data_IF_729907028008
#
_entry.id   IF_729907028008
#
_cell.length_a   1.000
_cell.length_b   1.000
_cell.length_c   1.000
_cell.angle_alpha   90.00
_cell.angle_beta   90.00
_cell.angle_gamma   90.00
#
_symmetry.space_group_name_H-M   'P 1'
#
loop_
_entity.id
_entity.type
_entity.pdbx_description
1 polymer ?
#
# COMPACT_ATOMS: atom_id res chain seq x y z
N UNK A 1 -19.70 -12.63 3.14
CA UNK A 1 -19.17 -13.78 3.26
C UNK A 1 -18.51 -13.48 5.14
N UNK A 2 -18.70 -14.39 5.83
CA UNK A 2 -17.97 -14.29 7.33
C UNK A 2 -16.78 -14.13 6.65
N UNK A 3 -15.57 -13.50 7.01
CA UNK A 3 -14.36 -13.77 6.75
C UNK A 3 -13.98 -14.90 7.40
N UNK A 4 -14.10 -15.80 7.62
CA UNK A 4 -13.48 -17.38 8.65
C UNK A 4 -12.17 -17.17 8.67
N UNK A 5 -11.31 -16.11 9.14
CA UNK A 5 -10.46 -16.05 9.70
C UNK A 5 -10.21 -16.47 11.34
N UNK A 6 -9.74 -17.27 11.54
CA UNK A 6 -9.38 -17.94 12.68
C UNK A 6 -8.48 -16.54 13.78
N UNK A 7 -9.15 -16.19 14.58
CA UNK A 7 -8.24 -15.21 15.37
C UNK A 7 -7.58 -15.81 16.40
N UNK A 8 -8.43 -17.18 16.72
CA UNK A 8 -7.66 -18.10 18.31
C UNK A 8 -6.50 -18.27 18.14
N UNK A 9 -6.06 -18.81 16.98
CA UNK A 9 -4.53 -19.29 16.98
C UNK A 9 -3.34 -18.20 16.93
N UNK A 10 -3.25 -17.30 16.84
CA UNK A 10 -2.46 -15.94 16.44
C UNK A 10 -2.73 -15.07 17.17
N UNK A 11 -1.63 -14.43 17.56
CA UNK A 11 -1.07 -13.42 18.60
C UNK A 11 -1.13 -12.40 18.06
N UNK A 12 -0.46 -12.07 16.86
CA UNK A 12 -0.18 -10.59 16.03
C UNK A 12 -1.00 -10.97 14.68
N UNK A 13 -1.51 -9.72 14.15
CA UNK A 13 -2.12 -10.01 12.74
C UNK A 13 -1.44 -9.29 11.90
N UNK A 14 -1.08 -9.07 10.91
CA UNK A 14 -0.55 -7.98 9.78
C UNK A 14 -1.14 -8.60 9.03
N UNK A 15 -1.63 -7.04 8.26
CA UNK A 15 -2.86 -6.66 6.78
C UNK A 15 -1.80 -5.91 5.96
N UNK A 16 -2.04 -6.48 4.84
CA UNK A 16 -1.80 -5.81 3.56
C UNK A 16 -2.99 -4.85 4.09
N UNK A 17 -3.07 -3.89 2.53
CA UNK A 17 -3.85 -2.75 3.14
C UNK A 17 -4.64 -2.62 1.31
N UNK A 18 -3.69 -2.46 0.30
CA UNK A 18 -4.17 -2.44 -1.05
C UNK A 18 -4.82 -3.72 -1.56
N UNK A 19 -6.34 -3.58 -1.96
CA UNK A 19 -6.94 -4.92 -2.38
C UNK A 19 -7.46 -6.15 -1.40
N UNK A 20 -6.65 -5.56 0.04
CA UNK A 20 -6.85 -6.48 0.68
C UNK A 20 -8.33 -5.84 2.48
N UNK A 21 -7.83 -4.39 2.43
CA UNK A 21 -8.82 -3.76 3.41
C UNK A 21 -9.51 -2.59 2.68
N UNK A 22 -8.79 -2.14 1.61
CA UNK A 22 -8.98 -0.68 0.85
C UNK A 22 -8.86 -0.77 -0.73
N UNK A 23 -9.94 0.03 -1.54
CA UNK A 23 -9.67 -0.25 -2.78
C UNK A 23 -9.94 0.95 -3.40
N UNK A 24 -8.96 1.75 -4.34
CA UNK A 24 -9.12 3.14 -4.66
C UNK A 24 -10.53 3.33 -5.00
N UNK A 25 -10.78 4.48 -4.90
CA UNK A 25 -12.16 5.26 -5.47
C UNK A 25 -12.52 5.47 -7.05
N UNK A 26 -13.80 5.11 -7.47
CA UNK A 26 -13.77 4.88 -8.68
C UNK A 26 -13.20 6.10 -9.71
N UNK A 27 -13.39 7.12 -9.41
CA UNK A 27 -13.15 8.37 -10.18
C UNK A 27 -11.60 8.58 -9.82
N UNK A 28 -11.00 7.91 -8.68
CA UNK A 28 -9.70 8.58 -8.14
C UNK A 28 -8.80 8.46 -9.37
N UNK A 29 -8.27 7.24 -9.89
CA UNK A 29 -7.41 7.24 -11.03
C UNK A 29 -7.49 8.45 -12.41
N UNK A 30 -8.62 8.11 -12.14
CA UNK A 30 -9.30 9.29 -13.64
C UNK A 30 -8.70 10.98 -12.75
N UNK A 31 -9.37 10.81 -11.86
CA UNK A 31 -8.92 12.65 -11.81
C UNK A 31 -7.61 12.62 -11.42
N UNK A 32 -6.83 11.90 -11.04
CA UNK A 32 -5.38 11.60 -11.13
C UNK A 32 -4.40 11.84 -11.96
N UNK A 33 -4.90 11.13 -12.99
CA UNK A 33 -4.80 11.64 -14.70
C UNK A 33 -4.88 13.15 -15.38
N UNK A 34 -6.02 13.45 -14.88
CA UNK A 34 -6.59 15.14 -15.11
C UNK A 34 -5.37 15.94 -14.39
N UNK A 35 -5.21 15.46 -13.29
CA UNK A 35 -4.22 16.57 -12.61
C UNK A 35 -3.43 16.98 -12.81
N UNK A 36 -2.40 15.29 -13.11
CA UNK A 36 -0.86 15.11 -14.03
C UNK A 36 -0.62 15.82 -15.05
N UNK A 37 -1.86 15.54 -15.74
CA UNK A 37 -1.75 16.23 -16.98
C UNK A 37 -1.81 17.81 -17.52
N UNK A 38 -2.52 18.03 -16.30
CA UNK A 38 -2.96 19.63 -16.06
C UNK A 38 -1.67 20.38 -15.17
N UNK A 39 -1.08 19.60 -14.80
CA UNK A 39 -0.31 20.19 -13.62
C UNK A 39 1.63 20.25 -14.46
N UNK A 40 1.83 19.45 -15.37
CA UNK A 40 3.08 18.89 -15.82
C UNK A 40 2.78 19.35 -17.41
N UNK A 41 1.65 20.15 -17.85
CA UNK A 41 1.11 20.31 -19.02
C UNK A 41 1.35 20.23 -20.70
N UNK A 42 0.86 18.44 -20.13
CA UNK A 42 1.31 17.25 -21.11
C UNK A 42 0.18 17.89 -22.34
N UNK A 43 1.13 17.90 -23.52
CA UNK A 43 0.46 18.16 -24.55
C UNK A 43 -0.67 16.97 -25.44
N UNK A 44 -0.03 15.43 -24.96
CA UNK A 44 -0.75 14.44 -25.22
C UNK A 44 -1.81 14.10 -24.70
N UNK A 45 -2.47 13.66 -25.67
CA UNK A 45 -4.51 13.16 -25.52
C UNK A 45 -4.60 12.74 -24.09
N UNK A 46 -5.24 12.94 -23.33
CA UNK A 46 -5.63 12.50 -21.80
C UNK A 46 -5.75 10.50 -21.75
N UNK A 47 -6.29 9.90 -22.82
CA UNK A 47 -6.26 9.09 -22.86
C UNK A 47 -4.78 8.00 -23.43
N UNK A 48 -4.21 9.09 -23.94
CA UNK A 48 -2.47 8.04 -23.75
C UNK A 48 -1.60 8.53 -22.57
N UNK A 49 -2.01 10.03 -21.96
CA UNK A 49 -2.05 9.72 -20.42
C UNK A 49 -2.14 8.95 -19.80
N UNK A 50 -3.23 8.53 -19.87
CA UNK A 50 -3.92 7.14 -18.90
C UNK A 50 -3.25 6.03 -19.07
N UNK A 51 -2.74 5.83 -20.38
CA UNK A 51 -2.21 4.51 -20.63
C UNK A 51 -1.20 4.52 -19.94
N UNK A 52 0.23 5.53 -19.95
CA UNK A 52 1.42 5.75 -19.61
C UNK A 52 1.74 5.40 -18.20
N UNK A 53 0.40 6.22 -17.55
CA UNK A 53 0.49 6.63 -16.00
C UNK A 53 0.10 5.18 -15.67
N UNK A 54 -1.17 4.63 -16.26
CA UNK A 54 -0.89 2.87 -15.95
C UNK A 54 0.05 1.61 -16.03
N UNK A 55 0.62 1.57 -17.16
CA UNK A 55 1.76 0.82 -17.63
C UNK A 55 3.10 1.29 -16.37
N UNK A 56 3.25 2.54 -16.30
CA UNK A 56 4.47 2.41 -14.96
C UNK A 56 4.35 2.24 -13.55
N UNK A 57 2.95 2.32 -13.26
CA UNK A 57 2.10 1.51 -12.23
C UNK A 57 2.36 0.15 -12.10
N UNK A 58 1.81 -0.16 -12.87
CA UNK A 58 1.87 -1.75 -13.32
C UNK A 58 3.63 -2.23 -13.49
N UNK A 59 4.07 -1.65 -14.40
CA UNK A 59 5.87 -1.75 -14.46
C UNK A 59 6.79 -1.91 -13.08
N UNK A 60 6.64 -0.56 -12.21
CA UNK A 60 6.90 -0.32 -11.06
C UNK A 60 6.70 -1.51 -10.20
N UNK A 61 5.46 -1.66 -9.81
CA UNK A 61 5.18 -2.80 -9.04
C UNK A 61 5.19 -4.25 -8.90
N UNK A 62 5.69 -4.58 -10.47
CA UNK A 62 6.04 -6.31 -11.12
C UNK A 62 7.63 -5.62 -10.36
N UNK A 63 8.43 -5.07 -11.03
CA UNK A 63 9.83 -4.72 -10.63
C UNK A 63 9.63 -4.64 -9.40
N UNK A 64 9.42 -3.65 -8.22
CA UNK A 64 9.33 -4.22 -6.91
C UNK A 64 9.29 -5.20 -6.24
N UNK A 65 8.33 -6.03 -6.63
CA UNK A 65 7.65 -7.56 -6.44
C UNK A 65 8.91 -8.58 -6.63
N UNK A 66 9.74 -8.16 -7.47
CA UNK A 66 10.56 -9.43 -8.25
C UNK A 66 11.95 -8.95 -7.58
N UNK A 67 12.33 -7.75 -7.20
CA UNK A 67 13.73 -7.72 -6.85
C UNK A 67 13.74 -7.47 -5.55
N UNK A 68 12.45 -7.22 -4.65
CA UNK A 68 12.01 -6.69 -3.46
C UNK A 68 12.51 -5.29 -3.05
N UNK A 69 13.43 -4.66 -3.98
CA UNK A 69 13.17 -3.03 -3.83
C UNK A 69 11.49 -2.11 -3.41
N UNK A 70 12.35 -1.01 -3.66
CA UNK A 70 10.66 -0.13 -3.88
C UNK A 70 11.45 1.05 -4.95
N UNK A 71 10.70 1.21 -5.94
CA UNK A 71 10.95 2.62 -6.78
C UNK A 71 10.68 3.70 -6.01
N UNK A 72 10.66 5.03 -6.13
CA UNK A 72 10.43 5.58 -4.79
C UNK A 72 9.28 6.48 -5.92
N UNK A 73 8.13 7.06 -5.34
CA UNK A 73 7.22 7.59 -5.94
C UNK A 73 7.68 9.05 -6.99
N UNK A 74 8.44 9.43 -6.95
CA UNK A 74 9.53 10.42 -7.60
C UNK A 74 10.01 10.08 -8.28
N UNK A 75 10.37 8.92 -8.39
CA UNK A 75 11.25 7.96 -9.54
C UNK A 75 9.83 7.60 -10.48
N UNK A 76 8.68 6.73 -10.33
CA UNK A 76 7.87 6.78 -10.80
C UNK A 76 7.19 8.05 -11.67
N UNK A 77 7.39 9.17 -10.92
CA UNK A 77 6.69 10.34 -11.95
C UNK A 77 7.87 11.19 -13.22
N UNK A 78 9.26 10.83 -12.59
CA UNK A 78 9.88 11.00 -13.74
C UNK A 78 10.06 9.91 -14.96
N UNK A 79 9.97 9.07 -14.72
CA UNK A 79 9.71 7.44 -15.70
C UNK A 79 8.07 8.25 -16.68
N UNK A 80 7.25 8.47 -16.11
CA UNK A 80 6.20 8.83 -16.68
C UNK A 80 6.29 10.11 -17.60
N UNK A 81 6.98 10.79 -16.72
CA UNK A 81 7.61 12.07 -17.24
C UNK A 81 8.31 12.05 -18.42
N UNK A 82 9.38 11.20 -18.75
CA UNK A 82 10.04 10.82 -19.67
C UNK A 82 9.19 10.44 -20.99
N UNK A 83 8.56 9.55 -20.95
CA UNK A 83 7.48 8.34 -21.28
C UNK A 83 6.45 9.54 -22.10
N UNK A 84 6.29 10.49 -21.39
CA UNK A 84 5.45 11.60 -22.28
C UNK A 84 6.04 12.89 -22.59
N UNK A 85 7.17 12.83 -23.07
CA UNK A 85 8.25 13.56 -23.86
C UNK A 85 8.40 14.91 -23.17
N UNK A 86 8.10 15.22 -21.56
CA UNK A 86 8.22 16.11 -20.95
C UNK A 86 9.87 16.32 -20.71
N UNK A 87 10.41 17.58 -20.92
CA UNK A 87 11.66 17.48 -20.70
C UNK A 87 12.14 17.56 -18.99
N UNK A 88 12.78 16.52 -18.45
CA UNK A 88 13.20 16.73 -17.43
C UNK A 88 14.37 17.51 -16.39
N UNK A 89 14.88 18.18 -17.64
CA UNK A 89 15.93 19.48 -17.16
C UNK A 89 15.23 20.28 -16.37
N UNK A 90 13.52 20.29 -16.49
CA UNK A 90 12.69 21.48 -15.99
C UNK A 90 12.32 20.81 -14.44
N UNK A 91 12.11 19.84 -14.57
CA UNK A 91 11.75 19.29 -13.31
C UNK A 91 12.82 18.98 -12.05
N UNK A 92 12.25 19.83 -10.88
CA UNK A 92 13.24 19.52 -10.06
C UNK A 92 12.59 18.73 -8.42
N UNK A 93 13.25 18.66 -7.74
CA UNK A 93 12.39 18.05 -6.59
C UNK A 93 11.11 18.86 -5.83
N UNK A 94 11.41 20.05 -5.99
CA UNK A 94 10.49 21.06 -5.34
C UNK A 94 9.23 20.95 -6.11
N UNK A 95 9.28 20.99 -7.43
CA UNK A 95 7.84 20.48 -8.34
C UNK A 95 7.58 19.25 -8.17
N UNK A 96 8.11 18.03 -8.12
CA UNK A 96 7.58 16.75 -7.56
C UNK A 96 7.15 16.91 -6.51
N UNK A 97 7.29 16.99 -5.11
CA UNK A 97 7.06 17.63 -3.84
C UNK A 97 5.53 18.67 -4.50
N UNK A 98 5.33 19.12 -4.67
CA UNK A 98 4.19 20.44 -5.08
C UNK A 98 3.38 19.27 -5.79
N UNK A 99 3.43 18.76 -6.28
CA UNK A 99 2.78 17.61 -7.50
C UNK A 99 2.14 16.68 -6.34
N UNK A 100 2.88 16.29 -5.93
CA UNK A 100 2.63 14.99 -4.81
C UNK A 100 1.77 15.78 -3.53
N UNK A 101 1.62 16.86 -3.25
CA UNK A 101 0.67 17.59 -1.67
C UNK A 101 -0.52 17.67 -2.65
N UNK A 102 -0.65 18.23 -4.33
CA UNK A 102 -1.72 18.05 -4.82
C UNK A 102 -2.61 16.79 -5.08
N UNK A 103 -1.81 15.18 -5.12
CA UNK A 103 -1.99 14.12 -5.31
C UNK A 103 -2.49 13.90 -4.19
N UNK A 104 -1.76 13.84 -2.75
CA UNK A 104 -2.45 13.57 -2.00
C UNK A 104 -3.58 14.35 -1.18
N UNK A 105 -3.39 15.55 -1.70
CA UNK A 105 -5.10 16.68 -1.65
C UNK A 105 -6.22 15.41 -2.18
N UNK A 106 -6.16 15.56 -3.35
CA UNK A 106 -7.21 14.94 -4.35
C UNK A 106 -7.40 13.20 -4.22
N UNK A 107 -6.51 12.42 -3.29
CA UNK A 107 -6.54 11.21 -2.67
C UNK A 107 -7.29 11.41 -1.40
N UNK A 108 -7.08 12.08 -0.44
CA UNK A 108 -7.73 12.38 0.97
C UNK A 108 -9.24 12.85 0.50
N UNK A 109 -9.44 13.86 -0.73
CA UNK A 109 -10.82 13.51 -1.52
C UNK A 109 -11.56 12.93 -1.92
N UNK A 110 -10.66 12.40 -2.71
CA UNK A 110 -11.64 10.82 -3.45
C UNK A 110 -11.04 9.59 -2.94
N UNK A 111 -11.47 9.57 -1.48
CA UNK A 111 -10.86 8.20 -0.58
C UNK A 111 -11.19 7.16 -1.00
N UNK A 112 -10.03 6.34 -0.54
CA UNK A 112 -10.29 4.72 -1.07
C UNK A 112 -10.93 4.35 -0.27
N UNK A 113 -11.94 3.25 -0.70
CA UNK A 113 -13.16 2.63 -0.57
C UNK A 113 -12.83 0.87 0.68
N UNK A 114 -13.41 1.00 1.96
CA UNK A 114 -12.86 -0.09 2.47
C UNK A 114 -13.67 -1.40 2.01
N UNK A 115 -12.89 -2.23 1.41
CA UNK A 115 -13.89 -3.42 0.94
C UNK A 115 -13.82 -4.53 1.96
N UNK A 116 -13.29 -4.41 2.65
CA UNK A 116 -12.95 -5.50 4.29
C UNK A 116 -14.37 -5.31 4.85
N UNK A 117 -15.34 -6.09 4.62
CA UNK A 117 -16.66 -5.92 5.37
C UNK A 117 -16.64 -6.21 7.13
N UNK A 118 -17.18 -5.32 7.80
CA UNK A 118 -17.04 -4.78 9.29
C UNK A 118 -15.89 -4.83 9.65
N UNK A 119 -15.19 -4.39 9.26
CA UNK A 119 -13.20 -4.39 9.60
C UNK A 119 -13.51 -3.72 11.09
N UNK A 120 -14.39 -2.47 11.36
CA UNK A 120 -13.64 -2.20 12.80
C UNK A 120 -13.97 -2.49 13.29
N UNK A 121 -15.21 -3.07 13.64
CA UNK A 121 -16.20 -4.85 14.46
C UNK A 121 -14.69 -6.19 14.60
N UNK A 122 -14.04 -6.37 13.26
CA UNK A 122 -13.17 -7.28 13.44
C UNK A 122 -11.62 -6.59 13.94
N UNK A 123 -11.18 -5.36 13.76
CA UNK A 123 -10.41 -5.45 14.23
C UNK A 123 -10.35 -5.05 16.26
N UNK A 124 -11.75 -4.43 16.22
CA UNK A 124 -12.14 -4.68 17.50
C UNK A 124 -12.19 -5.45 18.45
N UNK A 125 -12.37 -6.80 17.65
CA UNK A 125 -12.71 -8.13 17.86
C UNK A 125 -11.13 -8.56 18.33
N UNK A 126 -10.20 -9.01 17.34
CA UNK A 126 -8.73 -9.03 17.69
C UNK A 126 -8.15 -8.01 18.89
N UNK A 127 -8.39 -6.60 18.90
CA UNK A 127 -8.25 -5.87 20.32
C UNK A 127 -8.30 -6.21 21.70
N UNK A 128 -9.48 -6.44 21.71
CA UNK A 128 -10.22 -7.15 22.92
C UNK A 128 -9.91 -8.37 23.32
N UNK A 129 -9.34 -9.50 22.59
CA UNK A 129 -8.52 -10.64 22.92
C UNK A 129 -7.11 -10.13 23.06
N UNK A 130 -6.73 -9.04 23.39
CA UNK A 130 -5.35 -8.81 23.92
C UNK A 130 -4.21 -8.74 22.95
N UNK A 131 -4.50 -9.14 21.65
CA UNK A 131 -3.77 -9.02 19.98
C UNK A 131 -3.34 -7.78 19.72
N UNK A 132 -2.25 -8.05 18.89
CA UNK A 132 -2.03 -6.89 18.06
C UNK A 132 -2.10 -6.80 16.95
N UNK A 133 -2.38 -5.58 16.05
CA UNK A 133 -2.27 -5.27 14.50
C UNK A 133 -1.49 -4.31 13.98
N UNK A 134 -0.60 -4.87 12.87
CA UNK A 134 -0.29 -4.13 12.05
C UNK A 134 -0.66 -4.01 10.44
N UNK A 135 -0.20 -2.35 9.93
CA UNK A 135 -0.53 -2.58 8.51
C UNK A 135 1.12 -2.74 8.08
N UNK A 136 0.81 -3.90 6.76
CA UNK A 136 2.33 -4.15 5.91
C UNK A 136 1.93 -3.77 4.36
N UNK A 137 2.12 -2.64 3.81
CA UNK A 137 1.70 -2.33 2.41
C UNK A 137 2.95 -1.75 1.80
N UNK A 138 3.70 -2.48 0.50
CA UNK A 138 3.86 -1.99 -0.57
C UNK A 138 3.10 -0.93 -1.07
N UNK A 139 4.02 0.24 -1.30
CA UNK A 139 3.56 1.26 -2.01
C UNK A 139 4.17 2.01 -2.71
N UNK A 140 3.30 2.66 -3.88
CA UNK A 140 3.78 2.94 -5.45
C UNK A 140 3.50 4.78 -5.22
N UNK A 141 2.49 5.38 -5.88
CA UNK A 141 1.87 6.72 -6.09
C UNK A 141 1.64 7.16 -4.90
N UNK A 142 1.18 6.70 -4.20
CA UNK A 142 0.43 6.97 -2.97
C UNK A 142 1.62 6.89 -1.66
N UNK A 143 2.09 7.48 -0.96
CA UNK A 143 3.41 7.61 0.19
C UNK A 143 2.41 6.68 1.76
N UNK A 144 3.02 6.21 2.18
CA UNK A 144 2.97 5.72 3.45
C UNK A 144 2.27 6.40 4.48
N UNK A 145 2.52 8.24 4.74
CA UNK A 145 2.41 8.93 5.22
C UNK A 145 1.18 9.30 4.92
N UNK A 146 0.69 9.33 3.27
CA UNK A 146 -0.73 9.71 3.00
C UNK A 146 -1.47 8.51 3.62
N UNK A 147 -1.28 7.44 3.16
CA UNK A 147 -2.26 6.17 4.08
C UNK A 147 -2.40 5.94 5.59
N UNK A 148 -1.07 6.72 6.52
CA UNK A 148 -1.75 7.01 7.45
C UNK A 148 -2.55 7.72 8.14
N UNK A 149 -2.53 9.16 6.93
CA UNK A 149 -3.89 10.54 6.99
C UNK A 149 -5.29 9.61 6.80
N UNK A 150 -5.23 9.13 5.91
CA UNK A 150 -6.43 7.67 5.58
C UNK A 150 -7.34 7.34 6.71
N UNK A 151 -5.58 6.24 7.34
CA UNK A 151 -6.20 5.45 8.13
C UNK A 151 -6.76 6.56 9.64
N UNK A 152 -6.37 7.25 9.43
CA UNK A 152 -7.02 8.12 10.89
C UNK A 152 -8.08 9.18 10.67
N UNK A 153 -8.26 9.13 9.34
CA UNK A 153 -9.64 9.63 8.82
C UNK A 153 -10.77 8.44 8.42
N UNK A 154 -10.69 7.75 8.57
CA UNK A 154 -11.64 6.46 8.45
C UNK A 154 -11.29 5.71 9.80
N UNK A 155 -10.88 6.48 11.56
CA UNK A 155 -11.05 5.94 12.58
C UNK A 155 -10.34 4.68 12.75
N UNK A 156 -9.54 4.15 11.59
CA UNK A 156 -9.00 2.54 12.00
C UNK A 156 -7.33 2.70 12.45
N UNK A 157 -6.90 3.81 12.86
CA UNK A 157 -5.50 4.18 13.38
C UNK A 157 -5.31 3.44 14.65
N UNK A 158 -6.28 3.58 15.37
CA UNK A 158 -6.37 3.45 16.63
C UNK A 158 -6.46 1.97 17.13
N UNK A 159 -6.82 1.05 16.45
CA UNK A 159 -6.90 -0.41 16.15
C UNK A 159 -5.50 -0.65 15.82
N UNK A 160 -4.85 0.01 15.41
CA UNK A 160 -2.83 -0.45 14.56
C UNK A 160 -2.10 0.19 15.57
N UNK A 161 -1.01 -1.19 16.18
CA UNK A 161 0.07 -0.97 17.04
C UNK A 161 0.99 -0.03 16.25
N UNK A 162 1.01 -0.82 15.14
CA UNK A 162 2.32 0.37 13.76
C UNK A 162 2.37 -0.47 12.60
N UNK A 163 3.07 0.27 11.81
CA UNK A 163 2.71 0.17 10.20
C UNK A 163 4.06 0.23 9.72
N UNK A 164 4.53 -0.28 8.61
CA UNK A 164 5.38 -0.81 8.04
C UNK A 164 5.12 -0.66 6.12
N UNK A 165 5.47 0.73 5.72
CA UNK A 165 5.40 0.87 4.36
C UNK A 165 6.52 0.80 3.48
N UNK A 166 6.51 0.23 2.50
CA UNK A 166 7.95 -0.16 1.45
C UNK A 166 8.53 1.40 1.28
N UNK A 167 7.52 2.24 1.12
CA UNK A 167 8.60 3.45 0.53
C UNK A 167 9.52 4.47 1.60
N UNK A 168 9.31 3.86 2.80
CA UNK A 168 9.93 4.57 3.77
C UNK A 168 10.87 3.36 4.60
N UNK A 169 11.23 1.86 3.88
CA UNK A 169 12.03 1.06 4.22
C UNK A 169 12.80 0.62 3.50
N UNK A 170 12.58 1.24 1.48
CA UNK A 170 13.20 1.19 0.94
C UNK A 170 13.24 -0.35 -0.25
N UNK A 171 12.18 -1.15 0.28
CA UNK A 171 11.83 -2.66 0.24
C UNK A 171 10.80 -2.91 0.27
N UNK A 172 10.47 -3.85 -0.10
CA UNK A 172 8.69 -4.63 -0.71
C UNK A 172 8.72 -5.93 -0.41
N UNK A 173 7.74 -6.26 -0.46
CA UNK A 173 7.01 -7.62 -0.07
C UNK A 173 7.58 -8.11 -1.58
N UNK A 174 7.85 -9.19 -1.80
CA UNK A 174 8.08 -10.43 -0.95
C UNK A 174 9.44 -10.57 -0.27
N UNK A 175 10.46 -9.54 -0.43
CA UNK A 175 11.64 -9.25 0.21
C UNK A 175 11.36 -9.67 2.05
N UNK A 176 12.60 -10.83 2.27
CA UNK A 176 12.33 -11.07 3.63
C UNK A 176 12.01 -10.20 4.76
N UNK A 177 13.23 -8.95 4.31
CA UNK A 177 13.58 -8.41 5.37
C UNK A 177 12.46 -7.30 5.92
N UNK A 178 11.30 -7.25 5.03
CA UNK A 178 10.25 -6.38 5.66
C UNK A 178 9.62 -7.04 6.45
N UNK A 179 9.48 -8.60 6.34
CA UNK A 179 9.06 -9.32 7.10
C UNK A 179 9.31 -9.37 8.81
N UNK A 180 11.08 -9.24 8.68
CA UNK A 180 11.97 -9.21 9.67
C UNK A 180 11.19 -8.25 10.36
N UNK A 181 11.18 -6.78 9.70
CA UNK A 181 10.78 -5.70 10.52
C UNK A 181 9.59 -5.44 11.04
N UNK A 182 8.24 -6.73 10.70
CA UNK A 182 7.44 -6.80 11.74
C UNK A 182 7.74 -7.17 12.40
N UNK A 183 8.48 -8.38 12.78
CA UNK A 183 8.62 -9.20 13.76
C UNK A 183 9.96 -8.14 14.74
N UNK A 184 10.57 -7.78 14.86
CA UNK A 184 11.32 -6.17 15.01
C UNK A 184 10.65 -5.50 16.20
N UNK A 185 9.45 -4.90 15.61
CA UNK A 185 8.29 -4.12 16.26
C UNK A 185 7.03 -4.45 16.88
N UNK A 186 7.02 -5.84 16.55
CA UNK A 186 6.40 -6.36 17.74
C UNK A 186 6.89 -6.42 19.23
N UNK A 187 6.09 -6.00 19.78
CA UNK A 187 6.78 -5.53 21.71
C UNK A 187 7.01 -6.76 22.24
N UNK A 188 6.12 -8.32 22.19
CA UNK A 188 6.28 -9.34 22.82
C UNK A 188 7.45 -9.75 21.88
N UNK A 189 8.69 -10.11 22.08
CA UNK A 189 10.01 -10.42 21.70
C UNK A 189 9.86 -12.23 21.59
N UNK A 190 9.29 -12.68 22.72
CA UNK A 190 9.21 -14.14 22.59
C UNK A 190 8.08 -14.94 21.80
N UNK A 191 7.24 -14.03 20.87
CA UNK A 191 6.54 -14.55 19.67
C UNK A 191 7.19 -15.12 18.73
N UNK A 192 6.52 -16.08 18.68
CA UNK A 192 7.48 -17.26 17.15
C UNK A 192 6.25 -17.01 16.17
N UNK A 193 7.10 -16.93 15.34
CA UNK A 193 6.62 -16.69 13.74
C UNK A 193 5.68 -17.35 13.56
N UNK A 194 5.08 -18.54 13.45
CA UNK A 194 4.01 -18.89 13.67
C UNK A 194 2.70 -18.61 14.00
N UNK A 195 2.49 -17.41 15.46
CA UNK A 195 1.86 -17.10 16.09
C UNK A 195 1.78 -15.63 15.32
N UNK A 196 1.90 -15.41 13.98
CA UNK A 196 1.82 -14.31 13.31
C UNK A 196 0.98 -14.55 12.01
N UNK A 197 0.10 -14.38 11.63
CA UNK A 197 -0.61 -14.31 10.53
C UNK A 197 -0.31 -13.14 9.77
N UNK A 198 -0.12 -13.40 8.84
CA UNK A 198 -0.04 -12.30 7.59
C UNK A 198 -1.46 -12.31 6.69
N UNK A 199 -1.73 -11.47 6.10
CA UNK A 199 -3.40 -11.77 5.64
C UNK A 199 -3.07 -10.59 4.27
N UNK A 200 -3.62 -10.84 3.37
CA UNK A 200 -3.23 -10.49 2.21
C UNK A 200 -3.63 -10.75 0.74
N UNK A 201 -4.10 -10.23 -0.68
CA UNK A 201 -4.37 -10.61 -1.68
C UNK A 201 -3.45 -11.13 -3.15
N UNK A 202 -2.21 -10.91 -2.60
CA UNK A 202 -0.89 -11.17 -3.49
C UNK A 202 -0.70 -12.39 -3.14
N UNK A 203 -0.48 -13.26 -4.39
CA UNK A 203 -0.27 -14.54 -3.71
C UNK A 203 1.25 -14.67 -3.50
N UNK A 204 2.46 -13.60 -4.32
CA UNK A 204 3.74 -13.38 -4.38
C UNK A 204 4.47 -12.46 -3.10
N UNK A 205 3.72 -11.43 -3.44
CA UNK A 205 3.88 -10.79 -2.18
C UNK A 205 3.86 -10.76 -0.66
N UNK A 206 2.56 -11.12 -0.49
CA UNK A 206 2.02 -11.84 0.71
C UNK A 206 2.08 -13.30 0.98
N UNK A 207 1.23 -13.87 0.62
CA UNK A 207 1.24 -15.49 1.14
C UNK A 207 2.01 -15.90 0.89
N UNK A 208 3.15 -15.95 -0.18
CA UNK A 208 4.63 -17.10 -0.38
C UNK A 208 5.66 -16.43 0.38
N UNK A 209 5.28 -14.83 0.21
CA UNK A 209 6.32 -13.93 1.26
C UNK A 209 6.65 -14.42 2.29
N UNK A 210 5.31 -14.40 3.22
CA UNK A 210 4.96 -14.62 4.67
C UNK A 210 5.38 -15.80 4.61
N UNK A 211 4.74 -16.80 3.88
CA UNK A 211 5.02 -18.33 4.55
C UNK A 211 6.79 -18.73 4.29
N UNK A 212 7.22 -17.94 3.31
CA UNK A 212 8.89 -18.35 3.14
C UNK A 212 9.41 -17.47 4.11
N UNK A 213 9.05 -16.28 4.64
CA UNK A 213 9.74 -15.85 5.77
C UNK A 213 9.65 -16.95 7.66
N UNK A 214 8.26 -17.42 7.29
CA UNK A 214 8.38 -18.26 8.20
C UNK A 214 7.02 -17.92 9.17
N UNK A 215 6.00 -16.64 8.40
CA UNK A 215 4.56 -16.79 9.16
C UNK A 215 3.79 -17.77 8.81
N UNK A 216 2.33 -17.33 9.58
CA UNK A 216 1.36 -17.77 8.84
C UNK A 216 0.76 -17.00 7.88
N UNK A 217 0.23 -17.48 7.00
CA UNK A 217 -0.39 -16.26 5.90
C UNK A 217 -1.79 -17.26 5.41
N UNK A 218 -2.44 -15.76 5.10
CA UNK A 218 -3.61 -15.96 4.34
C UNK A 218 -3.92 -14.94 3.32
N UNK A 219 -4.11 -16.52 2.21
CA UNK A 219 -4.63 -15.68 0.97
C UNK A 219 -6.00 -15.13 0.69
N UNK A 220 -6.47 -13.94 0.66
CA UNK A 220 -7.66 -13.53 0.78
C UNK A 220 -8.22 -13.45 -0.96
N UNK A 221 -9.00 -13.55 -1.33
CA UNK A 221 -9.41 -13.52 -2.80
C UNK A 221 -10.15 -12.36 -3.04
N UNK A 222 -9.59 -11.58 -4.19
CA UNK A 222 -10.32 -10.15 -4.10
C UNK A 222 -11.66 -10.12 -4.49
N UNK A 223 -12.45 -9.12 -3.60
CA UNK A 223 -13.62 -8.64 -4.01
C UNK A 223 -13.82 -8.23 -4.78
N UNK A 224 -14.28 -8.53 -6.28
CA UNK A 224 -14.68 -8.07 -7.77
C UNK A 224 -15.74 -7.31 -7.06
#
# INVERSE_FOLDING_TARGET
>A
MKTDIDIRNHAHFSFDLWLTLIKSHPEFKAKRVELFSSFFEVSKPIVEVAKVVKYYDDLCNTINEVNGGNIDTFEIYLLILQALDINLKSINKEKLNEFYQKSESLFLEYKPVIIFKNLHQFFEEIKTQGKTINILSNTGFIKGTTMRKFLVAENLHQYIDFHIYSDELKISKPNPLIFQEVKNLIKNKDLQKNQILHIGDNPIADYKGAKDFGFNALLLKPQI
#
